data_IF_301797874008
#
_entry.id   IF_301797874008
#
_cell.length_a   1.000
_cell.length_b   1.000
_cell.length_c   1.000
_cell.angle_alpha   90.00
_cell.angle_beta   90.00
_cell.angle_gamma   90.00
#
_symmetry.space_group_name_H-M   'P 1'
#
loop_
_entity.id
_entity.type
_entity.pdbx_description
1 polymer ?
#
# COMPACT_ATOMS: atom_id res chain seq x y z
N UNK A 1 -1.02 25.41 -2.74
CA UNK A 1 -0.43 24.47 -3.95
C UNK A 1 0.53 24.95 -4.30
N UNK A 2 1.72 24.70 -4.51
CA UNK A 2 2.60 25.33 -5.26
C UNK A 2 2.94 25.35 -6.76
N UNK A 3 3.46 26.30 -7.10
CA UNK A 3 3.33 26.31 -8.52
C UNK A 3 4.71 25.26 -9.32
N UNK A 4 5.39 25.03 -8.83
CA UNK A 4 6.35 23.74 -9.72
C UNK A 4 5.69 22.90 -9.56
N UNK A 5 5.04 22.27 -7.87
CA UNK A 5 3.96 20.81 -8.23
C UNK A 5 2.95 20.90 -9.75
N UNK A 6 2.62 21.81 -9.85
CA UNK A 6 1.62 22.33 -11.46
C UNK A 6 1.83 21.83 -12.29
N UNK A 7 3.29 22.74 -12.90
CA UNK A 7 4.40 22.57 -13.44
C UNK A 7 4.54 21.43 -13.70
N UNK A 8 4.99 19.99 -12.60
CA UNK A 8 5.41 18.84 -12.74
C UNK A 8 4.10 17.62 -13.23
N UNK A 9 3.20 18.07 -12.90
CA UNK A 9 2.07 17.29 -12.71
C UNK A 9 1.41 17.80 -14.04
N UNK A 10 1.12 18.94 -14.85
CA UNK A 10 1.16 18.98 -16.05
C UNK A 10 2.15 18.27 -17.08
N UNK A 11 3.12 18.25 -17.07
CA UNK A 11 4.51 17.72 -17.60
C UNK A 11 3.99 16.51 -17.59
N UNK A 12 4.40 15.74 -16.68
CA UNK A 12 4.89 14.23 -16.43
C UNK A 12 3.81 13.32 -15.64
N UNK A 13 2.70 13.93 -15.49
CA UNK A 13 1.60 12.91 -14.85
C UNK A 13 0.31 13.89 -15.01
N UNK A 14 -0.08 14.47 -16.22
CA UNK A 14 -1.54 15.04 -16.48
C UNK A 14 -2.60 14.12 -15.59
N UNK A 15 -2.70 12.72 -16.32
CA UNK A 15 -4.01 12.35 -15.73
C UNK A 15 -3.34 10.71 -14.98
N UNK A 16 -2.45 11.09 -14.00
CA UNK A 16 -2.37 10.09 -13.09
C UNK A 16 -2.00 10.48 -11.79
N UNK A 17 -2.07 9.55 -10.95
CA UNK A 17 -1.67 10.08 -9.81
C UNK A 17 -0.12 10.06 -9.58
N UNK A 18 0.49 10.65 -8.71
CA UNK A 18 2.13 10.82 -8.25
C UNK A 18 2.57 9.47 -8.39
N UNK A 19 1.85 8.93 -7.36
CA UNK A 19 2.23 7.31 -7.62
C UNK A 19 2.63 6.43 -8.86
N UNK A 20 1.71 6.59 -9.40
CA UNK A 20 1.40 5.60 -10.89
C UNK A 20 2.40 6.52 -11.66
N UNK A 21 2.92 7.60 -11.34
CA UNK A 21 3.58 8.82 -12.49
C UNK A 21 4.61 7.83 -13.20
N UNK A 22 4.59 7.73 -14.54
CA UNK A 22 5.65 7.06 -15.50
C UNK A 22 7.26 7.70 -15.45
N UNK A 23 8.15 7.24 -15.57
CA UNK A 23 9.51 7.88 -15.55
C UNK A 23 9.89 8.74 -17.49
N UNK A 24 8.73 8.21 -18.27
CA UNK A 24 8.67 8.77 -19.44
C UNK A 24 9.95 8.91 -20.54
N UNK A 25 10.27 9.33 -21.28
CA UNK A 25 11.30 9.57 -22.65
C UNK A 25 11.82 10.58 -21.99
N UNK A 26 13.47 10.75 -22.23
CA UNK A 26 13.91 12.23 -21.60
C UNK A 26 14.02 13.04 -20.63
N UNK A 27 13.96 12.31 -19.20
CA UNK A 27 13.18 13.22 -17.89
C UNK A 27 14.21 14.54 -17.51
N UNK A 28 13.58 15.32 -16.83
CA UNK A 28 14.84 16.14 -16.37
C UNK A 28 14.97 15.36 -14.89
N UNK A 29 16.62 15.55 -14.73
CA UNK A 29 17.22 14.96 -13.60
C UNK A 29 16.75 15.35 -12.12
N UNK A 30 15.28 15.95 -12.27
CA UNK A 30 15.04 16.55 -11.05
C UNK A 30 13.73 15.29 -11.02
N UNK A 31 13.33 14.96 -11.82
CA UNK A 31 11.92 14.28 -12.31
C UNK A 31 12.52 12.76 -12.14
N UNK A 32 13.50 11.85 -12.28
CA UNK A 32 14.54 11.19 -12.15
C UNK A 32 14.75 11.27 -10.46
N UNK A 33 15.41 11.87 -9.92
CA UNK A 33 15.62 11.77 -8.63
C UNK A 33 13.85 11.95 -7.60
N UNK A 34 13.06 12.52 -7.66
CA UNK A 34 11.77 12.23 -7.23
C UNK A 34 10.75 11.15 -7.66
N UNK A 35 11.34 10.71 -8.88
CA UNK A 35 10.57 9.05 -8.80
C UNK A 35 11.59 7.97 -8.13
N UNK A 36 12.63 8.57 -8.21
CA UNK A 36 13.45 7.36 -7.21
C UNK A 36 12.77 7.56 -5.85
N UNK A 37 12.80 8.81 -5.55
CA UNK A 37 12.50 9.18 -4.30
C UNK A 37 11.00 8.63 -3.46
N UNK A 38 9.78 8.39 -4.76
CA UNK A 38 9.03 7.76 -4.41
C UNK A 38 8.61 6.08 -4.54
N UNK A 39 9.66 5.88 -5.82
CA UNK A 39 9.56 4.35 -5.57
C UNK A 39 10.04 3.89 -4.27
N UNK A 40 11.31 4.24 -3.37
CA UNK A 40 11.63 4.30 -2.21
C UNK A 40 10.34 4.59 -0.93
N UNK A 41 9.74 5.26 -0.99
CA UNK A 41 8.50 5.90 -0.62
C UNK A 41 7.23 4.75 -0.57
N UNK A 42 7.60 4.17 -1.71
CA UNK A 42 6.31 3.10 -2.15
C UNK A 42 6.67 1.69 -1.41
N UNK A 43 7.86 1.79 -0.96
CA UNK A 43 8.25 0.63 -0.53
C UNK A 43 7.86 0.84 1.14
N UNK A 44 7.71 1.78 1.66
CA UNK A 44 7.41 1.91 3.48
C UNK A 44 5.77 2.23 3.39
N UNK A 45 4.86 2.61 2.25
CA UNK A 45 3.44 2.82 2.44
C UNK A 45 2.66 1.76 2.53
N UNK A 46 1.68 1.60 3.47
CA UNK A 46 0.79 0.41 3.11
C UNK A 46 -0.73 0.93 3.43
N UNK A 47 -1.78 0.21 3.03
CA UNK A 47 -2.96 0.51 3.24
C UNK A 47 -3.68 0.30 4.26
N UNK A 48 -3.89 1.20 5.38
CA UNK A 48 -4.64 0.50 6.22
C UNK A 48 -6.35 0.52 6.43
N UNK A 49 -6.72 -0.37 6.44
CA UNK A 49 -8.07 -0.91 6.20
C UNK A 49 -9.13 -0.55 6.68
N UNK A 50 -9.89 -0.13 5.77
CA UNK A 50 -11.16 0.59 6.31
C UNK A 50 -12.48 -0.34 6.08
N UNK A 51 -12.63 -0.26 5.29
CA UNK A 51 -13.96 -1.12 4.33
C UNK A 51 -13.51 -2.36 3.36
N UNK A 52 -11.97 -2.30 3.08
CA UNK A 52 -11.49 -3.07 2.11
C UNK A 52 -11.96 -3.13 1.07
N UNK A 53 -12.78 -2.37 0.53
CA UNK A 53 -13.43 -2.25 -1.10
C UNK A 53 -12.78 -1.55 -2.35
N UNK A 54 -11.48 -0.93 -1.82
CA UNK A 54 -10.43 -0.53 -2.83
C UNK A 54 -9.01 -0.82 -3.07
N UNK A 55 -9.02 -2.10 -2.19
CA UNK A 55 -7.93 -2.72 -2.09
C UNK A 55 -8.21 -4.08 -2.26
N UNK A 56 -6.66 -4.20 -3.41
CA UNK A 56 -6.54 -5.92 -4.31
C UNK A 56 -5.98 -6.77 -3.07
N UNK A 57 -6.49 -7.89 -3.12
CA UNK A 57 -5.69 -8.52 -1.51
C UNK A 57 -3.97 -8.79 -2.08
N UNK A 58 -3.82 -9.25 -3.43
CA UNK A 58 -2.31 -9.64 -3.76
C UNK A 58 -1.32 -8.28 -4.41
N UNK A 59 -2.62 -7.36 -5.09
CA UNK A 59 -1.75 -6.44 -5.89
C UNK A 59 -1.04 -5.25 -4.97
N UNK A 60 -1.90 -4.87 -3.81
CA UNK A 60 -1.74 -3.57 -3.25
C UNK A 60 -0.83 -4.20 -1.88
N UNK A 61 -0.30 -2.99 -1.16
CA UNK A 61 0.54 -3.53 0.09
C UNK A 61 -0.63 -2.66 1.28
N UNK A 62 -0.85 -4.19 1.80
CA UNK A 62 -1.47 -3.64 2.98
C UNK A 62 -1.78 -4.46 3.87
N UNK A 63 -1.07 -6.02 4.50
CA UNK A 63 -0.59 -6.25 5.85
C UNK A 63 0.87 -5.90 6.36
N UNK A 64 0.44 -6.43 7.65
CA UNK A 64 1.62 -6.21 9.07
C UNK A 64 2.55 -6.88 8.43
N UNK A 65 3.35 -6.83 7.35
CA UNK A 65 4.39 -7.66 6.75
C UNK A 65 6.11 -6.82 6.84
N UNK A 66 7.30 -7.10 7.36
CA UNK A 66 8.34 -6.21 6.98
C UNK A 66 8.91 -6.31 6.01
N UNK A 67 8.60 -7.26 4.78
CA UNK A 67 9.31 -6.75 3.43
C UNK A 67 8.20 -6.62 2.42
N UNK A 68 6.71 -7.21 1.78
CA UNK A 68 6.31 -6.37 0.77
C UNK A 68 5.25 -6.00 1.33
N UNK A 69 4.81 -5.81 2.93
CA UNK A 69 3.29 -5.67 2.59
C UNK A 69 2.12 -6.50 1.99
N UNK A 70 2.43 -7.80 1.50
CA UNK A 70 1.15 -8.42 0.19
C UNK A 70 1.41 -10.03 1.52
N UNK A 71 0.46 -10.64 0.70
CA UNK A 71 0.79 -12.03 0.46
C UNK A 71 1.94 -12.79 0.37
N UNK A 72 2.30 -13.93 1.08
CA UNK A 72 3.93 -14.92 0.54
C UNK A 72 2.47 -15.89 -0.52
N UNK A 73 1.26 -16.09 -0.01
CA UNK A 73 1.04 -16.86 -0.63
C UNK A 73 0.27 -17.05 -1.89
N UNK A 74 0.45 -17.53 -2.69
CA UNK A 74 0.42 -17.16 -4.51
C UNK A 74 -1.53 -17.55 -4.88
N UNK A 75 -1.29 -16.05 -5.34
CA UNK A 75 -3.10 -15.76 -5.57
C UNK A 75 -3.11 -17.47 -6.67
N UNK A 76 -4.33 -17.53 -6.63
CA UNK A 76 -5.28 -18.70 -8.14
C UNK A 76 -6.29 -17.59 -8.79
N UNK A 77 -6.22 -18.08 -9.98
CA UNK A 77 -6.94 -16.87 -11.17
C UNK A 77 -8.07 -16.66 -10.96
N UNK A 78 -9.10 -17.31 -10.05
CA UNK A 78 -10.30 -16.88 -9.64
C UNK A 78 -10.78 -15.66 -8.30
N UNK A 79 -9.18 -15.50 -7.31
CA UNK A 79 -9.14 -14.78 -6.73
C UNK A 79 -8.20 -13.41 -6.59
N UNK A 80 -7.43 -13.90 -7.71
CA UNK A 80 -6.70 -12.58 -8.34
C UNK A 80 -7.42 -11.51 -8.09
N UNK A 81 -9.04 -11.47 -8.65
CA UNK A 81 -9.55 -9.77 -8.54
C UNK A 81 -10.18 -9.79 -7.22
N UNK A 82 -9.60 -10.72 -5.51
CA UNK A 82 -10.53 -10.55 -4.87
C UNK A 82 -10.10 -8.81 -4.32
N UNK A 83 -10.98 -8.41 -3.51
CA UNK A 83 -10.67 -7.58 -2.85
C UNK A 83 -10.94 -7.85 -0.93
N UNK A 84 -9.92 -6.89 -0.65
CA UNK A 84 -10.29 -6.86 1.02
C UNK A 84 -10.92 -7.70 1.79
N UNK A 85 -12.12 -6.67 1.17
CA UNK A 85 -13.65 -6.75 1.78
C UNK A 85 -14.18 -8.37 1.89
N UNK A 86 -13.20 -8.91 0.66
CA UNK A 86 -13.96 -10.17 0.37
C UNK A 86 -13.27 -11.11 1.62
N UNK A 87 -12.75 -10.76 2.64
CA UNK A 87 -12.07 -11.34 3.46
C UNK A 87 -12.78 -10.92 4.99
N UNK A 88 -13.31 -9.76 4.85
CA UNK A 88 -14.06 -9.44 6.12
C UNK A 88 -15.64 -9.71 5.76
N UNK A 89 -16.31 -9.87 7.46
CA UNK A 89 -17.61 -10.09 7.48
C UNK A 89 -18.35 -9.54 7.32
N UNK A 90 -19.31 -8.42 6.43
CA UNK A 90 -20.00 -7.64 6.38
C UNK A 90 -20.73 -6.84 7.34
N UNK A 91 -21.10 -7.70 8.41
CA UNK A 91 -21.98 -7.37 9.25
C UNK A 91 -21.38 -7.41 10.66
N UNK A 92 -19.85 -7.72 10.88
CA UNK A 92 -19.02 -7.74 11.98
C UNK A 92 -17.51 -7.36 11.35
N UNK A 93 -17.35 -6.56 12.11
CA UNK A 93 -15.85 -5.65 11.73
C UNK A 93 -15.03 -6.56 12.55
N UNK A 94 -14.56 -7.84 11.71
CA UNK A 94 -14.21 -9.16 11.80
C UNK A 94 -13.62 -9.90 10.48
N UNK A 95 -12.50 -10.30 10.41
CA UNK A 95 -12.11 -10.98 9.49
C UNK A 95 -12.59 -12.51 9.69
N UNK A 96 -13.44 -12.59 8.17
CA UNK A 96 -13.76 -14.19 8.28
C UNK A 96 -12.39 -15.24 8.02
N UNK A 97 -12.00 -15.96 8.95
CA UNK A 97 -11.37 -16.63 9.65
C UNK A 97 -11.69 -18.05 8.98
N UNK A 98 -12.44 -18.20 8.19
CA UNK A 98 -13.05 -19.76 7.42
C UNK A 98 -12.08 -19.40 6.10
N UNK A 99 -12.11 -18.10 5.63
CA UNK A 99 -11.90 -17.58 4.15
C UNK A 99 -10.78 -17.32 4.07
N UNK A 100 -10.12 -17.14 5.17
CA UNK A 100 -8.52 -17.19 5.57
C UNK A 100 -7.89 -18.43 5.88
N UNK A 101 -8.16 -19.00 6.53
CA UNK A 101 -7.99 -20.17 6.26
C UNK A 101 -7.84 -21.12 5.20
N UNK A 102 -8.29 -20.92 4.56
CA UNK A 102 -8.64 -21.50 3.41
C UNK A 102 -7.78 -21.17 2.29
N UNK A 103 -7.65 -19.96 1.98
CA UNK A 103 -7.02 -19.21 0.95
C UNK A 103 -5.11 -18.77 1.00
N UNK A 104 -4.82 -18.88 2.58
CA UNK A 104 -3.89 -18.48 2.80
C UNK A 104 -2.78 -19.29 4.01
N UNK A 105 -2.17 -19.35 3.72
CA UNK A 105 -0.99 -19.90 4.25
C UNK A 105 -0.56 -19.46 5.63
N UNK A 106 -0.01 -20.42 6.87
CA UNK A 106 0.32 -20.25 8.05
C UNK A 106 0.36 -18.87 8.40
N UNK A 107 2.01 -18.54 8.01
CA UNK A 107 2.66 -16.92 8.30
C UNK A 107 1.50 -15.71 7.29
N UNK A 108 0.90 -16.02 6.75
CA UNK A 108 -0.32 -14.93 6.20
C UNK A 108 -1.44 -14.74 7.02
N UNK A 109 -2.25 -16.26 7.71
CA UNK A 109 -2.78 -15.63 7.87
C UNK A 109 -2.83 -15.06 9.56
N UNK A 110 -1.84 -15.18 10.30
CA UNK A 110 -1.26 -14.46 11.49
C UNK A 110 -1.08 -13.49 10.95
N UNK A 111 -0.25 -12.86 9.77
CA UNK A 111 -0.42 -11.36 9.87
C UNK A 111 -2.10 -10.61 9.83
N UNK A 112 -2.56 -11.32 8.60
CA UNK A 112 -4.13 -10.60 8.37
C UNK A 112 -4.88 -10.75 9.84
N UNK A 113 -4.87 -11.79 10.38
CA UNK A 113 -5.55 -11.60 11.78
C UNK A 113 -5.57 -10.85 12.83
N UNK A 114 -3.68 -10.22 13.08
CA UNK A 114 -3.56 -9.08 13.56
C UNK A 114 -3.76 -8.41 13.51
N UNK A 115 -4.04 -7.71 12.10
CA UNK A 115 -4.76 -6.81 11.38
C UNK A 115 -5.66 -6.15 12.21
N UNK A 116 -5.53 -4.70 12.52
CA UNK A 116 -6.98 -4.61 13.16
C UNK A 116 -7.86 -3.77 12.25
N UNK A 117 -8.91 -4.34 12.07
CA UNK A 117 -9.92 -3.72 11.71
C UNK A 117 -10.41 -2.29 11.81
N UNK A 118 -10.68 -0.97 11.00
CA UNK A 118 -11.50 -0.20 11.77
C UNK A 118 -12.96 0.17 12.23
N UNK A 119 -13.19 0.47 13.59
CA UNK A 119 -14.32 0.19 14.38
C UNK A 119 -15.26 0.93 13.64
N UNK A 120 -15.18 2.20 13.03
CA UNK A 120 -15.73 3.01 12.22
C UNK A 120 -15.83 2.61 10.97
N UNK A 121 -16.31 2.09 9.92
CA UNK A 121 -16.50 1.86 8.45
C UNK A 121 -15.91 3.12 7.95
N UNK A 122 -14.50 3.61 7.71
CA UNK A 122 -13.75 4.62 6.51
C UNK A 122 -13.66 4.18 5.71
N UNK A 123 -12.86 5.04 4.53
CA UNK A 123 -12.14 4.56 3.64
C UNK A 123 -10.96 4.49 3.84
N UNK A 124 -10.44 3.17 3.13
CA UNK A 124 -9.05 2.38 2.97
C UNK A 124 -7.87 3.85 3.06
N UNK A 125 -7.29 4.28 4.07
CA UNK A 125 -6.18 5.47 3.85
C UNK A 125 -4.56 4.92 3.39
N UNK A 126 -3.83 5.45 3.08
CA UNK A 126 -2.25 5.67 2.98
C UNK A 126 -1.93 5.86 4.24
N UNK A 127 -0.99 4.80 4.64
CA UNK A 127 0.11 5.13 5.78
C UNK A 127 1.33 4.82 5.51
N UNK A 128 2.07 5.68 6.90
CA UNK A 128 3.83 5.25 6.45
C UNK A 128 3.81 4.23 7.77
N UNK A 129 4.63 2.92 7.09
CA UNK A 129 4.69 1.68 8.20
C UNK A 129 5.77 2.11 9.53
N UNK A 130 6.64 2.71 9.33
CA UNK A 130 8.27 3.15 9.69
C UNK A 130 7.61 4.45 11.00
N UNK A 131 6.57 5.23 11.00
CA UNK A 131 6.34 5.92 12.18
C UNK A 131 5.30 5.50 13.01
N UNK A 132 4.95 5.66 14.35
CA UNK A 132 3.51 5.12 14.91
C UNK A 132 2.99 6.37 15.01
N UNK A 133 2.89 7.35 14.32
CA UNK A 133 1.62 8.50 14.16
C UNK A 133 0.93 8.22 12.78
N UNK A 134 1.69 6.78 11.99
CA UNK A 134 1.03 6.63 10.23
C UNK A 134 1.49 7.86 9.35
N UNK A 135 2.68 8.80 9.95
CA UNK A 135 2.80 9.92 9.03
C UNK A 135 4.39 9.73 8.53
N UNK A 136 4.37 10.06 7.30
CA UNK A 136 5.91 10.21 6.63
C UNK A 136 6.37 11.30 7.36
N UNK A 137 8.05 10.58 7.51
CA UNK A 137 9.12 11.71 8.07
C UNK A 137 9.98 11.61 7.30
N UNK A 138 10.80 12.44 7.00
CA UNK A 138 12.41 11.99 5.93
C UNK A 138 13.33 11.82 6.71
N UNK A 139 12.97 11.95 8.18
CA UNK A 139 14.27 10.69 8.92
C UNK A 139 13.96 9.37 8.93
N UNK A 140 12.41 8.84 8.82
CA UNK A 140 12.07 7.31 8.43
C UNK A 140 12.08 6.91 7.26
N UNK A 141 12.13 7.28 6.33
CA UNK A 141 12.59 7.58 4.98
C UNK A 141 13.95 6.78 4.73
N UNK A 142 14.60 8.14 4.77
CA UNK A 142 16.00 7.92 4.78
C UNK A 142 16.67 6.10 6.20
N UNK A 143 16.23 6.26 7.16
CA UNK A 143 16.45 4.95 7.75
C UNK A 143 16.28 3.71 6.47
N UNK A 144 14.99 3.89 6.44
CA UNK A 144 14.94 2.47 5.38
C UNK A 144 16.01 2.54 3.93
N UNK A 145 15.84 3.55 3.41
CA UNK A 145 17.03 3.89 1.84
C UNK A 145 17.89 3.16 2.59
N UNK A 146 18.85 3.77 3.66
CA UNK A 146 20.06 2.81 4.22
C UNK A 146 20.05 1.43 4.33
N UNK A 147 18.80 0.87 4.57
CA UNK A 147 18.46 -0.43 5.29
C UNK A 147 18.45 -1.36 3.87
N UNK A 148 18.30 -0.86 2.86
CA UNK A 148 18.31 -1.06 1.47
C UNK A 148 19.65 -1.65 0.68
N UNK A 149 20.29 -0.55 1.52
CA UNK A 149 21.95 -0.74 0.75
C UNK A 149 22.93 -1.84 1.26
#
# INVERSE_FOLDING_TARGET
MFLVARVLKSKYFFNCSFLDAPLGCNPLYIWHSLIWGRDMLSQGLRWQIGNGNNVRIWADPWMLRTSTFRPITPSNLVVQSWKVANLILDNLVRWNVDIVNQLFWYDDRVCILRNPLSLVRRENSLIWHYDYRETYKVKSGYRLAMAEK
#
